data_IF_151911621743
#
_entry.id   IF_151911621743
#
_cell.length_a   1.000
_cell.length_b   1.000
_cell.length_c   1.000
_cell.angle_alpha   90.00
_cell.angle_beta   90.00
_cell.angle_gamma   90.00
#
_symmetry.space_group_name_H-M   'P 1'
#
loop_
_entity.id
_entity.type
_entity.pdbx_description
1 polymer ?
#
# COMPACT_ATOMS: atom_id res chain seq x y z
N UNK A 1 0.09 3.36 25.41
CA UNK A 1 0.09 2.36 24.19
C UNK A 1 0.92 1.97 23.36
N UNK A 2 1.28 1.37 22.28
CA UNK A 2 1.65 1.46 20.97
C UNK A 2 0.73 1.40 20.08
N UNK A 3 0.70 2.55 19.30
CA UNK A 3 -0.43 2.37 18.12
C UNK A 3 0.83 1.69 16.66
N UNK A 4 -0.14 1.06 15.63
CA UNK A 4 0.26 0.33 14.60
C UNK A 4 0.32 1.46 13.95
N UNK A 5 1.58 1.41 12.96
CA UNK A 5 2.33 2.52 12.16
C UNK A 5 2.21 2.44 10.60
N UNK A 6 1.60 2.82 9.97
CA UNK A 6 1.66 2.47 8.77
C UNK A 6 1.98 3.22 7.56
N UNK A 7 2.61 3.33 6.42
CA UNK A 7 2.99 4.43 5.09
C UNK A 7 1.43 4.90 4.80
N UNK A 8 1.71 6.01 4.57
CA UNK A 8 0.69 7.19 3.95
C UNK A 8 1.14 7.50 2.80
N UNK A 9 -0.24 7.55 1.79
CA UNK A 9 -0.01 8.24 0.50
C UNK A 9 -0.09 9.81 0.50
N UNK A 10 0.39 10.36 -0.13
CA UNK A 10 -0.12 11.84 -0.21
C UNK A 10 0.43 12.63 -1.93
N UNK A 11 0.78 10.95 -2.66
CA UNK A 11 0.84 11.63 -4.21
C UNK A 11 -0.59 11.24 -5.01
N UNK A 12 -1.45 10.96 -4.34
CA UNK A 12 -2.74 10.56 -4.42
C UNK A 12 -3.76 11.46 -4.26
N UNK A 13 -5.32 11.60 -4.90
CA UNK A 13 -5.94 12.38 -4.83
C UNK A 13 -5.88 14.00 -4.41
N UNK A 14 -4.98 14.46 -5.14
CA UNK A 14 -4.85 16.29 -4.91
C UNK A 14 -3.95 16.76 -3.28
N UNK A 15 -2.65 15.47 -3.29
CA UNK A 15 -1.79 16.25 -2.22
C UNK A 15 -2.46 16.00 -0.82
N UNK A 16 -3.23 14.80 -0.60
CA UNK A 16 -3.85 14.63 0.44
C UNK A 16 -3.35 13.65 0.94
N UNK A 17 -3.03 13.77 2.43
CA UNK A 17 -2.30 12.28 2.73
C UNK A 17 -3.03 11.18 2.89
N UNK A 18 -3.44 10.38 2.49
CA UNK A 18 -4.52 9.06 3.24
C UNK A 18 -4.13 7.92 3.80
N UNK A 19 -5.09 7.64 4.85
CA UNK A 19 -4.30 6.65 5.88
C UNK A 19 -5.90 5.63 5.66
N UNK A 20 -4.89 4.20 5.47
CA UNK A 20 -6.17 2.94 5.44
C UNK A 20 -5.68 2.28 6.21
N UNK A 21 -6.91 1.51 7.30
CA UNK A 21 -6.90 0.90 8.25
C UNK A 21 -6.61 -0.89 7.88
N UNK A 22 -5.68 -0.85 8.83
CA UNK A 22 -5.00 -2.29 8.45
C UNK A 22 -6.03 -3.30 9.33
N UNK A 23 -6.76 -3.44 10.43
CA UNK A 23 -7.18 -3.86 11.26
C UNK A 23 -8.06 -5.24 10.80
N UNK A 24 -7.52 -5.64 11.63
CA UNK A 24 -8.60 -7.30 10.72
C UNK A 24 -9.50 -7.40 10.48
N UNK A 25 -10.50 -6.79 11.23
CA UNK A 25 -11.82 -6.49 11.59
C UNK A 25 -12.46 -5.36 10.62
N UNK A 26 -11.86 -4.81 10.10
CA UNK A 26 -12.37 -3.86 8.68
C UNK A 26 -11.95 -4.22 7.47
N UNK A 27 -12.92 -4.31 6.50
CA UNK A 27 -12.49 -4.76 5.09
C UNK A 27 -11.43 -3.84 4.53
N UNK A 28 -10.65 -4.64 3.61
CA UNK A 28 -9.42 -3.67 3.46
C UNK A 28 -10.22 -2.98 2.46
N UNK A 29 -9.19 -1.28 2.32
CA UNK A 29 -9.77 -0.42 2.12
C UNK A 29 -10.71 0.59 3.05
N UNK A 30 -10.78 0.30 4.40
CA UNK A 30 -11.65 1.14 5.40
C UNK A 30 -10.58 2.49 5.70
N UNK A 31 -11.47 3.30 5.38
CA UNK A 31 -10.30 4.76 5.18
C UNK A 31 -10.30 5.36 6.89
N UNK A 32 -9.43 5.96 7.03
CA UNK A 32 -9.03 6.65 8.34
C UNK A 32 -9.19 8.04 7.43
N UNK A 33 -9.67 8.74 8.90
CA UNK A 33 -9.99 10.35 8.88
C UNK A 33 -8.79 10.79 10.10
N UNK A 34 -8.06 11.85 9.44
CA UNK A 34 -6.54 12.24 10.27
C UNK A 34 -7.77 12.97 11.92
N UNK A 35 -6.86 12.96 12.52
CA UNK A 35 -7.76 13.07 14.27
C UNK A 35 -6.29 14.14 14.76
N UNK A 36 -6.87 15.49 15.28
CA UNK A 36 -6.32 16.69 15.66
C UNK A 36 -6.27 15.96 17.52
N UNK A 37 -6.25 15.18 17.45
CA UNK A 37 -6.59 15.14 19.26
C UNK A 37 -5.76 13.74 19.38
N UNK A 38 -4.63 14.25 20.19
CA UNK A 38 -3.72 13.34 20.86
C UNK A 38 -4.50 12.89 21.72
N UNK A 39 -4.30 11.58 22.04
CA UNK A 39 -4.56 10.89 23.76
C UNK A 39 -3.63 11.76 24.58
N UNK A 40 -4.98 11.68 25.62
CA UNK A 40 -4.02 12.34 26.64
C UNK A 40 -2.89 12.04 27.42
N UNK A 41 -2.16 12.72 27.73
CA UNK A 41 -0.21 11.38 28.32
C UNK A 41 0.20 11.29 26.57
N UNK A 42 -0.34 11.63 25.51
CA UNK A 42 0.74 10.87 24.39
C UNK A 42 1.96 12.30 24.14
N UNK A 43 2.97 11.47 24.03
CA UNK A 43 4.10 11.98 23.25
C UNK A 43 4.12 12.66 22.00
N UNK A 44 4.10 14.25 21.85
CA UNK A 44 4.37 14.71 20.79
C UNK A 44 4.40 13.97 19.44
N UNK A 45 3.57 13.47 18.79
CA UNK A 45 3.96 12.70 17.35
C UNK A 45 5.10 13.37 16.14
N UNK A 46 6.32 12.29 16.27
CA UNK A 46 7.32 12.49 15.25
C UNK A 46 7.22 13.30 14.27
N UNK A 47 8.21 14.48 13.43
CA UNK A 47 7.86 15.31 12.54
C UNK A 47 7.42 14.05 11.15
N UNK A 48 6.15 14.47 10.48
CA UNK A 48 5.37 13.52 9.34
C UNK A 48 4.83 12.07 9.35
N UNK A 49 4.62 12.39 10.69
CA UNK A 49 3.19 11.27 11.40
C UNK A 49 1.91 12.03 11.78
N UNK A 50 1.01 11.13 11.11
CA UNK A 50 -0.08 11.79 11.50
C UNK A 50 -1.42 11.15 12.22
N UNK A 51 -1.99 11.41 12.97
CA UNK A 51 -3.23 10.05 13.97
C UNK A 51 -4.46 10.08 13.02
N UNK A 52 -4.50 9.00 12.50
CA UNK A 52 -6.12 8.62 12.10
C UNK A 52 -6.30 8.06 12.46
N UNK A 53 -7.88 7.75 12.84
CA UNK A 53 -8.92 6.85 13.02
C UNK A 53 -10.02 6.56 12.15
N UNK A 54 -9.52 5.15 12.17
CA UNK A 54 -11.17 4.39 11.04
C UNK A 54 -12.16 4.89 11.16
N UNK A 55 -12.94 5.14 9.76
CA UNK A 55 -14.30 5.88 10.31
C UNK A 55 -15.21 4.78 10.13
N UNK A 56 -14.53 3.28 10.23
CA UNK A 56 -15.57 1.76 10.46
C UNK A 56 -15.13 1.25 11.76
N UNK A 57 -13.95 0.90 12.35
CA UNK A 57 -14.43 0.30 13.49
C UNK A 57 -13.63 1.22 14.58
N UNK A 58 -13.59 2.69 14.59
CA UNK A 58 -12.80 3.56 15.18
C UNK A 58 -10.97 3.34 15.82
N UNK A 59 -10.59 2.37 15.21
CA UNK A 59 -9.22 1.68 15.32
C UNK A 59 -8.13 2.93 14.83
N UNK A 60 -7.34 3.70 15.98
CA UNK A 60 -6.85 4.83 15.57
C UNK A 60 -5.29 4.00 15.35
N UNK A 61 -4.49 4.55 14.66
CA UNK A 61 -3.46 4.16 13.98
C UNK A 61 -2.24 5.51 13.48
N UNK A 62 -1.01 5.55 13.37
CA UNK A 62 -0.24 6.62 13.26
C UNK A 62 0.12 6.22 11.63
N UNK A 63 -0.23 7.39 10.55
CA UNK A 63 0.46 7.21 9.48
C UNK A 63 1.68 8.39 9.07
N UNK A 64 2.50 7.64 8.47
CA UNK A 64 4.06 8.19 8.60
C UNK A 64 3.95 8.71 6.46
N UNK A 65 3.48 9.79 6.61
CA UNK A 65 4.25 10.60 5.05
C UNK A 65 5.66 9.88 4.76
N UNK A 66 5.62 9.25 3.53
CA UNK A 66 6.63 9.09 2.85
C UNK A 66 6.35 10.11 1.67
N UNK A 67 7.73 10.83 1.52
CA UNK A 67 7.63 11.92 0.44
C UNK A 67 8.17 11.83 -0.44
N UNK A 68 8.40 10.52 -1.61
CA UNK A 68 9.20 10.48 -2.47
C UNK A 68 9.41 9.25 -3.37
N UNK A 69 9.77 8.29 -2.96
CA UNK A 69 9.76 6.74 -3.36
C UNK A 69 7.99 6.23 -3.38
N UNK A 70 8.11 5.51 -4.84
CA UNK A 70 6.81 4.75 -4.77
C UNK A 70 6.99 3.76 -4.10
N UNK A 71 6.43 3.45 -2.98
CA UNK A 71 6.49 1.70 -2.45
C UNK A 71 6.99 0.80 -3.06
N UNK A 72 7.48 -0.30 -2.92
CA UNK A 72 7.85 -1.74 -3.43
C UNK A 72 7.18 -2.82 -2.94
N UNK A 73 6.93 -3.90 -3.08
CA UNK A 73 6.36 -4.74 -2.87
C UNK A 73 6.69 -6.02 -4.14
N UNK A 74 7.58 -6.60 -3.51
CA UNK A 74 7.88 -7.74 -3.70
C UNK A 74 8.08 -9.23 -3.84
N UNK A 75 6.61 -9.92 -4.33
CA UNK A 75 6.08 -11.00 -3.74
C UNK A 75 7.14 -12.06 -4.40
N UNK A 76 7.36 -13.06 -3.33
CA UNK A 76 8.28 -14.68 -4.28
C UNK A 76 7.04 -15.27 -5.37
N UNK A 77 7.33 -15.19 -6.56
CA UNK A 77 6.46 -16.15 -7.39
C UNK A 77 7.13 -17.54 -8.06
N UNK A 78 6.27 -18.14 -8.46
CA UNK A 78 6.93 -19.65 -8.83
C UNK A 78 7.26 -18.92 -10.80
N UNK A 79 8.53 -19.63 -11.81
CA UNK A 79 7.94 -19.16 -12.74
C UNK A 79 6.92 -19.71 -13.39
N UNK A 80 6.85 -19.04 -14.71
CA UNK A 80 5.80 -19.54 -15.83
C UNK A 80 4.37 -18.44 -14.90
N UNK A 81 4.09 -17.67 -14.04
CA UNK A 81 3.09 -17.17 -13.36
C UNK A 81 1.89 -16.09 -14.62
N UNK A 82 0.67 -16.22 -14.99
CA UNK A 82 0.57 -15.38 -15.81
C UNK A 82 -0.20 -14.60 -15.11
N UNK A 83 -0.58 -14.94 -13.63
CA UNK A 83 -1.05 -13.93 -12.90
C UNK A 83 -1.05 -13.88 -11.53
N UNK A 84 -1.36 -12.83 -11.09
CA UNK A 84 -0.75 -12.37 -9.48
C UNK A 84 -1.64 -11.75 -8.78
N UNK A 85 -2.05 -12.27 -7.51
CA UNK A 85 -2.92 -11.58 -6.53
C UNK A 85 -1.79 -10.45 -5.41
N UNK A 86 -1.64 -9.53 -5.56
CA UNK A 86 -0.89 -9.14 -4.25
C UNK A 86 -1.79 -7.82 -2.81
N UNK A 87 -1.32 -7.67 -1.70
CA UNK A 87 -1.91 -7.11 -1.29
C UNK A 87 -1.48 -5.69 -1.26
N UNK A 88 -2.22 -4.70 -1.69
CA UNK A 88 -2.18 -3.13 -1.78
C UNK A 88 -0.80 -2.82 -0.56
N UNK A 89 0.10 -2.15 -0.60
CA UNK A 89 0.51 -1.72 0.45
C UNK A 89 0.08 -0.95 1.06
N UNK A 90 -0.72 0.27 1.01
CA UNK A 90 -1.24 0.95 1.31
C UNK A 90 -2.98 0.71 1.90
N UNK A 91 -3.57 0.58 1.26
CA UNK A 91 -4.99 -0.46 1.72
C UNK A 91 -5.39 -1.96 2.13
N UNK A 92 -4.11 -2.66 1.91
CA UNK A 92 -4.27 -3.92 2.05
C UNK A 92 -5.29 -4.56 1.06
N UNK A 93 -5.87 -3.75 0.03
CA UNK A 93 -6.59 -4.68 -0.87
C UNK A 93 -6.10 -5.72 -1.54
N UNK A 94 -6.45 -6.64 -2.51
CA UNK A 94 -5.67 -7.35 -2.51
C UNK A 94 -5.87 -7.45 -4.18
N UNK A 95 -5.00 -6.94 -4.95
CA UNK A 95 -5.25 -6.65 -6.77
C UNK A 95 -4.82 -8.00 -7.36
N UNK A 96 -5.33 -8.17 -8.44
CA UNK A 96 -4.79 -9.22 -9.74
C UNK A 96 -4.18 -8.41 -10.89
N UNK A 97 -3.22 -8.89 -10.82
CA UNK A 97 -1.95 -8.56 -11.97
C UNK A 97 -1.93 -9.56 -13.30
N UNK A 98 -2.14 -8.94 -14.37
CA UNK A 98 -2.14 -10.53 -15.55
C UNK A 98 -0.64 -9.44 -16.23
N UNK A 99 -0.03 -10.61 -16.30
CA UNK A 99 1.07 -10.43 -17.02
C UNK A 99 1.05 -9.54 -18.75
N UNK A 100 -0.17 -10.13 -19.28
CA UNK A 100 -0.75 -9.59 -20.66
C UNK A 100 -0.56 -8.06 -20.64
N UNK A 101 -0.71 -7.63 -19.34
CA UNK A 101 -1.10 -5.98 -19.77
C UNK A 101 0.42 -5.15 -19.85
N UNK A 102 1.52 -6.38 -20.08
CA UNK A 102 2.37 -5.27 -20.04
C UNK A 102 3.61 -6.44 -20.97
N UNK A 103 2.94 -6.01 -22.08
CA UNK A 103 3.56 -6.80 -23.57
C UNK A 103 4.91 -6.72 -24.00
N UNK A 104 5.54 -5.19 -23.30
CA UNK A 104 6.72 -5.12 -23.32
C UNK A 104 8.10 -5.71 -22.53
N UNK A 105 7.45 -5.96 -21.64
CA UNK A 105 8.07 -6.56 -19.94
C UNK A 105 7.81 -8.09 -20.20
N UNK A 106 6.86 -8.57 -20.44
CA UNK A 106 6.29 -10.19 -20.28
C UNK A 106 6.78 -11.48 -21.46
N UNK A 107 7.19 -12.92 -21.00
CA UNK A 107 8.04 -13.40 -22.09
C UNK A 107 6.63 -14.48 -22.44
N UNK A 108 6.08 -14.08 -23.57
CA UNK A 108 4.82 -15.19 -23.82
C UNK A 108 3.80 -15.44 -22.86
N UNK A 109 3.52 -13.99 -22.10
CA UNK A 109 2.18 -13.69 -21.60
C UNK A 109 2.58 -14.03 -19.78
N UNK A 110 3.78 -14.41 -19.63
CA UNK A 110 4.25 -14.49 -17.78
C UNK A 110 4.88 -13.58 -17.40
N UNK A 111 4.44 -13.11 -16.38
CA UNK A 111 5.45 -12.20 -15.66
C UNK A 111 7.58 -12.56 -15.72
N UNK A 112 8.07 -11.62 -16.31
CA UNK A 112 9.13 -12.17 -15.68
C UNK A 112 10.18 -11.44 -14.47
N UNK A 113 11.33 -12.73 -14.09
CA UNK A 113 11.70 -12.54 -12.91
C UNK A 113 12.58 -11.96 -13.17
N UNK A 114 13.25 -10.86 -12.95
CA UNK A 114 14.65 -10.62 -13.07
C UNK A 114 15.11 -9.56 -12.31
N UNK A 115 16.32 -9.09 -11.71
CA UNK A 115 16.54 -8.37 -10.72
C UNK A 115 16.67 -6.66 -11.23
N UNK A 116 16.26 -6.42 -12.66
CA UNK A 116 16.42 -4.67 -12.83
C UNK A 116 14.08 -4.58 -13.09
N UNK A 117 13.58 -5.68 -13.41
CA UNK A 117 12.45 -5.29 -13.77
C UNK A 117 11.47 -5.57 -12.84
N UNK A 118 10.41 -4.66 -13.20
CA UNK A 118 9.92 -3.57 -12.36
C UNK A 118 8.21 -3.71 -13.00
N UNK A 119 7.13 -3.55 -12.27
CA UNK A 119 5.97 -3.50 -12.69
C UNK A 119 5.49 -1.86 -12.30
N UNK A 120 4.99 -1.34 -13.14
CA UNK A 120 4.28 0.39 -12.21
C UNK A 120 2.89 -0.46 -12.24
N UNK A 121 2.16 -0.67 -10.95
CA UNK A 121 0.85 -0.83 -10.77
C UNK A 121 0.19 0.48 -10.22
N UNK A 122 -1.37 0.20 -10.53
CA UNK A 122 -2.38 0.95 -9.57
C UNK A 122 -3.15 0.22 -8.60
N UNK A 123 -3.54 0.30 -7.23
CA UNK A 123 -4.12 -0.47 -6.82
C UNK A 123 -5.99 -0.26 -7.03
N UNK A 124 -6.99 -0.73 -7.66
CA UNK A 124 -7.78 -0.74 -8.26
C UNK A 124 -9.19 -0.36 -7.18
N UNK A 125 -8.41 -0.17 -5.70
CA UNK A 125 -9.40 0.29 -4.53
C UNK A 125 -8.96 1.84 -4.16
N UNK A 126 -7.68 2.11 -3.76
CA UNK A 126 -7.18 3.18 -3.31
C UNK A 126 -6.29 3.86 -4.08
N UNK A 127 -6.54 3.87 -5.59
CA UNK A 127 -5.67 4.27 -6.67
C UNK A 127 -4.39 4.11 -6.44
N UNK A 128 -3.66 4.03 -5.53
CA UNK A 128 -2.15 4.35 -5.24
C UNK A 128 -1.02 3.57 -6.32
N UNK A 129 -0.49 4.12 -6.39
CA UNK A 129 0.73 3.77 -7.51
C UNK A 129 1.59 2.90 -6.61
N UNK A 130 2.00 1.84 -7.09
CA UNK A 130 3.06 1.65 -6.27
C UNK A 130 4.03 0.86 -7.25
N UNK A 131 5.20 -0.12 -6.73
CA UNK A 131 6.40 -1.05 -7.61
C UNK A 131 5.89 -2.29 -7.65
N UNK A 132 5.52 -2.82 -8.74
CA UNK A 132 6.01 -4.43 -8.44
C UNK A 132 6.89 -5.21 -8.88
N UNK A 133 7.80 -5.88 -7.97
CA UNK A 133 8.82 -6.50 -8.42
C UNK A 133 8.87 -7.97 -8.21
N UNK A 134 8.43 -9.00 -8.72
CA UNK A 134 8.40 -10.31 -8.85
C UNK A 134 9.90 -10.96 -8.44
N UNK A 135 10.04 -11.65 -7.52
CA UNK A 135 10.94 -12.20 -7.11
C UNK A 135 10.64 -13.98 -7.41
N UNK A 136 12.22 -14.67 -7.72
CA UNK A 136 12.12 -16.22 -7.56
C UNK A 136 12.47 -17.06 -6.61
N UNK A 137 11.47 -17.82 -6.17
CA UNK A 137 11.39 -18.92 -5.11
C UNK A 137 12.93 -19.44 -4.89
#
# INVERSE_FOLDING_TARGET
MKLDRITGNTENYGHHLQGFCTNPACEPGALGRQVAEHPEGSQQLPDGVHLFECCSCKHRFEVQEQSSAPTEVAPVITSGLSTLTVPCPWCGHRNEYKAEVWPWLNSGGVFAITPITAYAVDCSECHAAYTLRPQAE
#
